data_IF_848423525881
#
_entry.id   IF_848423525881
#
_cell.length_a   1.000
_cell.length_b   1.000
_cell.length_c   1.000
_cell.angle_alpha   90.00
_cell.angle_beta   90.00
_cell.angle_gamma   90.00
#
_symmetry.space_group_name_H-M   'P 1'
#
loop_
_entity.id
_entity.type
_entity.pdbx_description
1 polymer ?
#
# COMPACT_ATOMS: atom_id res chain seq x y z
N UNK A 1 2.23 30.93 1.88
CA UNK A 1 2.89 29.68 0.46
C UNK A 1 1.74 28.54 0.90
N UNK A 2 1.78 28.02 -0.32
CA UNK A 2 1.17 26.86 -0.20
C UNK A 2 2.50 25.48 -0.61
N UNK A 3 2.95 25.13 0.42
CA UNK A 3 4.02 24.05 0.50
C UNK A 3 4.05 23.00 -0.99
N UNK A 4 4.64 23.10 -2.32
CA UNK A 4 4.94 22.07 -3.24
C UNK A 4 4.94 20.95 -2.25
N UNK A 5 4.39 19.98 -2.41
CA UNK A 5 4.64 18.29 -2.11
C UNK A 5 5.82 17.95 -2.64
N UNK A 6 6.31 16.95 -2.14
CA UNK A 6 7.95 16.39 -3.29
C UNK A 6 7.61 15.97 -4.22
N UNK A 7 6.02 15.35 -4.16
CA UNK A 7 5.83 14.52 -5.68
C UNK A 7 5.32 15.54 -6.86
N UNK A 8 5.06 16.81 -6.20
CA UNK A 8 4.86 17.95 -7.40
C UNK A 8 6.02 18.15 -7.92
N UNK A 9 6.89 18.60 -7.24
CA UNK A 9 8.69 19.01 -7.72
C UNK A 9 9.41 18.04 -8.71
N UNK A 10 9.21 16.44 -8.77
CA UNK A 10 9.33 15.60 -8.84
C UNK A 10 8.97 16.06 -10.76
N UNK A 11 7.41 16.00 -11.28
CA UNK A 11 7.00 16.29 -11.92
C UNK A 11 7.16 17.65 -12.81
N UNK A 12 7.14 18.89 -11.79
CA UNK A 12 7.43 19.63 -12.42
C UNK A 12 9.41 20.30 -12.77
N UNK A 13 10.03 18.87 -12.30
CA UNK A 13 11.41 19.13 -12.55
C UNK A 13 11.91 18.50 -13.60
N UNK A 14 10.54 17.93 -14.67
CA UNK A 14 10.62 17.50 -15.94
C UNK A 14 10.16 18.35 -17.47
N UNK A 15 10.88 18.21 -18.70
CA UNK A 15 10.33 19.67 -19.29
C UNK A 15 8.63 18.90 -19.79
N UNK A 16 7.78 19.69 -20.03
CA UNK A 16 6.36 19.20 -20.16
C UNK A 16 6.35 18.79 -22.41
N UNK A 17 7.16 17.67 -22.05
CA UNK A 17 7.11 17.23 -23.82
C UNK A 17 6.73 15.67 -23.52
N UNK A 18 6.11 14.99 -24.76
CA UNK A 18 5.47 13.78 -24.19
C UNK A 18 6.15 12.78 -24.03
N UNK A 19 7.40 12.40 -24.37
CA UNK A 19 8.26 11.72 -24.15
C UNK A 19 8.76 11.55 -22.49
N UNK A 20 8.78 12.95 -22.08
CA UNK A 20 8.73 12.93 -20.16
C UNK A 20 7.89 12.85 -19.26
N UNK A 21 6.92 12.51 -19.79
CA UNK A 21 5.44 12.28 -18.60
C UNK A 21 6.01 10.47 -18.45
N UNK A 22 6.60 9.82 -19.12
CA UNK A 22 6.83 8.15 -18.93
C UNK A 22 8.19 8.52 -17.85
N UNK A 23 9.31 9.32 -17.71
CA UNK A 23 9.87 9.63 -17.00
C UNK A 23 9.80 10.21 -15.86
N UNK A 24 9.04 10.99 -15.78
CA UNK A 24 7.85 11.57 -14.51
C UNK A 24 7.48 10.47 -13.65
N UNK A 25 6.45 9.33 -14.64
CA UNK A 25 6.16 8.71 -13.83
C UNK A 25 7.14 7.49 -13.55
N UNK A 26 7.95 7.09 -13.87
CA UNK A 26 8.98 6.39 -13.46
C UNK A 26 9.80 6.96 -12.43
N UNK A 27 9.70 7.94 -12.41
CA UNK A 27 10.68 8.28 -10.63
C UNK A 27 9.57 8.48 -9.72
N UNK A 28 8.24 8.42 -9.87
CA UNK A 28 7.79 8.91 -8.93
C UNK A 28 7.43 6.87 -8.29
N UNK A 29 7.41 6.33 -9.84
CA UNK A 29 7.34 4.70 -8.91
C UNK A 29 8.49 4.49 -8.32
N UNK A 30 9.66 4.78 -9.16
CA UNK A 30 11.13 4.43 -8.10
C UNK A 30 10.95 4.73 -6.34
N UNK A 31 10.64 5.97 -6.73
CA UNK A 31 10.40 7.06 -5.17
C UNK A 31 9.60 6.34 -4.01
N UNK A 32 8.32 6.10 -5.00
CA UNK A 32 7.10 5.77 -3.94
C UNK A 32 6.18 4.22 -4.48
N UNK A 33 6.41 3.54 -5.23
CA UNK A 33 6.29 2.45 -5.51
C UNK A 33 7.02 0.89 -5.05
N UNK A 34 7.25 1.13 -3.80
CA UNK A 34 7.59 0.52 -3.18
C UNK A 34 6.45 -1.15 -2.78
N UNK A 35 6.65 -1.80 -3.47
CA UNK A 35 5.78 -2.53 -3.28
C UNK A 35 6.23 -3.49 -2.13
N UNK A 36 7.22 -4.06 -1.97
CA UNK A 36 7.99 -4.62 -0.76
C UNK A 36 7.29 -4.07 0.30
N UNK A 37 7.20 -2.95 0.41
CA UNK A 37 7.06 -2.43 1.69
C UNK A 37 5.37 -2.12 2.50
N UNK A 38 4.95 -2.28 1.22
CA UNK A 38 3.53 -2.31 0.87
C UNK A 38 2.90 -3.32 1.37
N UNK A 39 3.48 -4.58 1.03
CA UNK A 39 3.38 -6.08 1.39
C UNK A 39 3.62 -6.53 2.66
N UNK A 40 4.48 -6.03 3.66
CA UNK A 40 5.10 -5.98 4.47
C UNK A 40 4.14 -5.19 5.38
N UNK A 41 3.61 -4.05 4.99
CA UNK A 41 3.05 -3.30 5.88
C UNK A 41 1.63 -3.89 6.01
N UNK A 42 0.48 -4.51 5.13
CA UNK A 42 -0.32 -5.21 5.11
C UNK A 42 -0.24 -6.59 5.52
N UNK A 43 0.98 -7.20 5.63
CA UNK A 43 0.62 -8.75 6.16
C UNK A 43 1.11 -8.06 7.56
N UNK A 44 1.58 -7.20 8.46
CA UNK A 44 2.08 -6.62 9.35
C UNK A 44 0.44 -6.53 10.18
N UNK A 45 -0.58 -5.78 9.47
CA UNK A 45 -1.55 -5.52 10.04
C UNK A 45 -2.58 -6.57 9.80
N UNK A 46 -2.44 -7.80 8.85
CA UNK A 46 -2.98 -8.55 8.92
C UNK A 46 -2.93 -9.48 10.24
N UNK A 47 -1.63 -9.51 10.16
CA UNK A 47 -0.92 -10.54 11.59
C UNK A 47 -1.47 -9.55 12.98
N UNK A 48 -1.37 -8.56 13.41
CA UNK A 48 -2.10 -7.54 14.01
C UNK A 48 -3.70 -7.78 14.43
N UNK A 49 -4.64 -8.16 13.38
CA UNK A 49 -5.68 -8.43 13.74
C UNK A 49 -6.29 -9.88 14.07
N UNK A 50 -5.27 -10.70 13.89
CA UNK A 50 -5.61 -12.28 13.88
C UNK A 50 -5.24 -12.19 15.24
N UNK A 51 -4.03 -11.68 15.65
CA UNK A 51 -3.49 -11.79 16.95
C UNK A 51 -4.33 -11.28 18.01
N UNK A 52 -4.99 -10.03 17.79
CA UNK A 52 -6.17 -9.26 18.69
C UNK A 52 -7.11 -10.26 18.69
N UNK A 53 -8.25 -10.29 17.69
CA UNK A 53 -8.96 -11.16 17.66
C UNK A 53 -8.36 -12.77 18.72
N UNK A 54 -7.29 -13.42 18.54
CA UNK A 54 -7.12 -14.48 19.38
C UNK A 54 -6.65 -14.64 20.59
N UNK A 55 -6.38 -13.27 21.27
CA UNK A 55 -5.99 -13.19 22.66
C UNK A 55 -7.19 -12.52 23.24
N UNK A 56 -8.92 -12.34 22.80
CA UNK A 56 -9.72 -11.63 23.56
C UNK A 56 -9.85 -10.27 23.83
N UNK A 57 -8.67 -9.26 23.64
CA UNK A 57 -8.12 -8.23 24.35
C UNK A 57 -8.51 -7.46 24.07
N UNK A 58 -9.23 -7.33 22.37
CA UNK A 58 -10.82 -6.10 21.72
C UNK A 58 -11.26 -7.20 20.48
N UNK A 59 -12.72 -7.18 21.33
CA UNK A 59 -13.41 -8.26 20.44
C UNK A 59 -14.21 -7.08 19.28
N UNK A 60 -13.60 -6.90 18.17
CA UNK A 60 -14.44 -6.41 17.47
C UNK A 60 -15.70 -6.75 16.71
N UNK A 61 -16.56 -5.97 16.69
CA UNK A 61 -18.01 -6.68 16.07
C UNK A 61 -17.75 -7.21 15.06
N UNK A 62 -18.47 -8.86 14.97
CA UNK A 62 -18.04 -9.52 13.40
C UNK A 62 -17.96 -9.14 11.83
N UNK A 63 -19.02 -7.98 11.89
CA UNK A 63 -18.79 -7.57 10.17
C UNK A 63 -17.55 -6.29 10.29
N UNK A 64 -17.37 -5.68 11.58
CA UNK A 64 -16.11 -4.87 11.44
C UNK A 64 -14.58 -5.76 11.11
N UNK A 65 -14.49 -6.73 11.54
CA UNK A 65 -13.30 -7.89 11.71
C UNK A 65 -13.75 -8.27 10.58
N UNK A 66 -14.76 -8.85 9.92
CA UNK A 66 -14.65 -9.13 8.37
C UNK A 66 -14.25 -8.08 7.13
N UNK A 67 -14.76 -6.82 7.58
CA UNK A 67 -14.51 -6.03 6.52
C UNK A 67 -12.70 -5.68 6.95
N UNK A 68 -11.82 -5.43 8.08
CA UNK A 68 -10.99 -5.32 8.21
C UNK A 68 -9.91 -6.29 7.28
N UNK A 69 -10.45 -7.36 7.67
CA UNK A 69 -9.43 -8.87 7.07
C UNK A 69 -9.89 -8.39 5.44
N UNK A 70 -10.54 -8.12 5.28
CA UNK A 70 -11.28 -8.22 3.45
C UNK A 70 -10.70 -7.12 3.14
N UNK A 71 -9.71 -5.82 3.74
CA UNK A 71 -9.63 -4.83 2.97
C UNK A 71 -8.26 -5.32 2.87
N UNK A 72 -7.34 -6.22 4.14
CA UNK A 72 -5.76 -6.02 3.58
C UNK A 72 -5.74 -7.33 2.59
N UNK A 73 -6.63 -8.54 3.37
CA UNK A 73 -6.56 -9.62 1.29
C UNK A 73 -6.50 -8.62 0.19
N UNK A 74 -8.05 -7.81 0.29
CA UNK A 74 -7.70 -7.62 -1.29
C UNK A 74 -6.34 -6.28 -1.38
N UNK A 75 -6.14 -5.27 -0.56
CA UNK A 75 -4.93 -4.96 -1.03
C UNK A 75 -3.51 -5.56 -1.30
N UNK A 76 -3.62 -6.78 -0.58
CA UNK A 76 -2.28 -7.86 -1.05
C UNK A 76 -2.58 -8.82 -2.09
N UNK A 77 -3.70 -8.80 -2.38
CA UNK A 77 -4.55 -9.67 -3.50
C UNK A 77 -3.86 -8.11 -4.48
N UNK A 78 -4.09 -7.09 -5.03
CA UNK A 78 -3.87 -6.11 -5.55
C UNK A 78 -2.45 -5.77 -6.24
N UNK A 79 -1.44 -6.37 -5.06
CA UNK A 79 -0.06 -6.17 -5.32
C UNK A 79 0.07 -7.60 -5.29
N UNK A 80 -0.27 -8.49 -5.78
CA UNK A 80 0.25 -9.51 -6.47
C UNK A 80 0.44 -10.75 -5.27
N UNK A 81 0.39 -10.18 -4.23
CA UNK A 81 0.58 -11.44 -3.45
C UNK A 81 -0.48 -12.50 -3.42
N UNK A 82 -0.66 -13.52 -3.48
CA UNK A 82 -1.39 -14.98 -4.01
C UNK A 82 -1.09 -15.82 -2.61
N UNK A 83 -2.20 -16.67 -2.46
CA UNK A 83 -1.58 -18.09 -1.50
C UNK A 83 -0.58 -18.77 -1.77
N UNK A 84 -0.27 -18.72 -3.08
CA UNK A 84 0.82 -19.74 -3.46
C UNK A 84 1.95 -19.23 -3.72
N UNK A 85 2.32 -17.94 -2.85
CA UNK A 85 3.97 -17.79 -2.50
C UNK A 85 3.81 -17.69 -1.12
N UNK A 86 2.74 -18.60 -0.30
CA UNK A 86 2.90 -19.12 0.89
C UNK A 86 3.30 -20.32 1.09
N UNK A 87 4.17 -20.60 0.22
CA UNK A 87 4.49 -22.43 0.30
C UNK A 87 5.55 -22.80 1.31
#
# INVERSE_FOLDING_TARGET
>A
MKLKSESREIVESFPITDENYSSALQSLKERYGRKDLLIDFYVRELLKLVLNNANRNKSDPLSCLYNKLSTQLRALSSLGVTSEMCG
#
